data_IF_583898461256
#
_entry.id   IF_583898461256
#
_cell.length_a   1.000
_cell.length_b   1.000
_cell.length_c   1.000
_cell.angle_alpha   90.00
_cell.angle_beta   90.00
_cell.angle_gamma   90.00
#
_symmetry.space_group_name_H-M   'P 1'
#
loop_
_entity.id
_entity.type
_entity.pdbx_description
1 polymer ?
#
# COMPACT_ATOMS: atom_id res chain seq x y z
N UNK A 1 -13.10 15.47 -2.68
CA UNK A 1 -13.92 14.52 -3.16
C UNK A 1 -14.39 14.78 -4.76
N UNK A 2 -13.98 14.11 -5.55
CA UNK A 2 -14.18 14.44 -6.56
C UNK A 2 -15.71 13.90 -7.61
N UNK A 3 -16.07 14.58 -8.61
CA UNK A 3 -17.60 13.88 -8.98
C UNK A 3 -17.17 14.26 -10.93
N UNK A 4 -17.40 12.65 -11.38
CA UNK A 4 -17.50 12.75 -12.72
C UNK A 4 -18.37 13.67 -13.02
N UNK A 5 -18.22 14.19 -14.11
CA UNK A 5 -18.93 15.69 -15.42
C UNK A 5 -20.30 14.65 -15.97
N UNK A 6 -19.95 13.37 -15.96
CA UNK A 6 -20.92 12.62 -17.15
C UNK A 6 -21.95 11.91 -16.27
N UNK A 7 -21.25 10.72 -15.23
CA UNK A 7 -22.67 10.11 -14.39
C UNK A 7 -22.59 10.54 -13.31
N UNK A 8 -22.02 11.68 -12.67
CA UNK A 8 -22.63 12.70 -11.67
C UNK A 8 -21.98 11.61 -9.94
N UNK A 9 -21.24 10.40 -10.47
CA UNK A 9 -20.70 10.04 -9.30
C UNK A 9 -19.31 10.49 -8.36
N UNK A 10 -19.69 10.24 -7.18
CA UNK A 10 -18.33 10.80 -6.55
C UNK A 10 -17.49 9.96 -5.87
N UNK A 11 -16.00 9.97 -6.13
CA UNK A 11 -14.99 9.24 -5.75
C UNK A 11 -14.12 10.18 -4.96
N UNK A 12 -13.19 9.22 -4.65
CA UNK A 12 -11.60 9.78 -3.73
C UNK A 12 -10.89 9.69 -4.89
N UNK A 13 -9.76 10.63 -5.04
CA UNK A 13 -8.66 10.17 -5.61
C UNK A 13 -7.85 9.23 -5.29
N UNK A 14 -7.76 8.97 -4.04
CA UNK A 14 -7.18 8.44 -3.02
C UNK A 14 -7.81 7.28 -3.14
N UNK A 15 -8.59 6.72 -3.73
CA UNK A 15 -9.51 5.66 -3.27
C UNK A 15 -8.84 4.09 -3.70
N UNK A 16 -8.22 3.23 -3.37
CA UNK A 16 -7.38 2.22 -3.92
C UNK A 16 -6.08 2.76 -3.95
N UNK A 17 -5.71 3.69 -3.45
CA UNK A 17 -3.97 3.77 -3.07
C UNK A 17 -3.44 3.79 -1.23
N UNK A 18 -2.47 3.28 -0.63
CA UNK A 18 -2.49 3.86 0.83
C UNK A 18 -2.54 5.18 1.39
N UNK A 19 -2.99 6.35 0.70
CA UNK A 19 -3.40 7.61 1.02
C UNK A 19 -4.49 7.71 1.45
N UNK A 20 -6.06 6.20 1.10
CA UNK A 20 -7.22 6.60 0.97
C UNK A 20 -6.98 6.26 2.85
N UNK A 21 -8.47 6.93 3.15
CA UNK A 21 -9.06 7.21 4.48
C UNK A 21 -8.25 7.23 6.12
N UNK A 22 -7.07 8.09 5.21
CA UNK A 22 -5.63 8.44 6.18
C UNK A 22 -5.63 9.95 6.58
N UNK A 23 -5.24 10.24 8.19
CA UNK A 23 -4.80 11.53 8.10
C UNK A 23 -3.41 11.74 8.37
N UNK A 24 -2.71 11.04 7.77
CA UNK A 24 -1.31 11.23 7.75
C UNK A 24 -0.78 11.97 6.47
N UNK A 25 0.39 12.98 6.36
CA UNK A 25 0.48 13.96 4.91
C UNK A 25 1.09 12.60 4.31
N UNK A 26 0.79 12.79 3.29
CA UNK A 26 1.05 11.72 1.89
C UNK A 26 2.89 11.63 2.30
N UNK A 27 3.08 12.56 2.56
CA UNK A 27 4.89 12.64 2.63
C UNK A 27 5.18 11.35 3.57
N UNK A 28 4.50 11.38 4.56
CA UNK A 28 5.18 10.78 6.21
C UNK A 28 4.57 9.65 5.89
N UNK A 29 3.17 9.21 5.01
CA UNK A 29 2.61 8.04 4.14
C UNK A 29 3.59 7.11 3.57
N UNK A 30 4.32 8.24 1.99
CA UNK A 30 5.48 7.46 1.46
C UNK A 30 6.60 6.96 1.69
N UNK A 31 7.43 8.10 3.02
CA UNK A 31 8.28 7.51 3.77
C UNK A 31 8.09 6.22 4.88
N UNK A 32 7.24 6.11 5.53
CA UNK A 32 6.35 4.77 6.22
C UNK A 32 6.79 3.49 5.04
N UNK A 33 6.04 3.96 3.88
CA UNK A 33 6.57 2.50 2.65
C UNK A 33 7.53 2.62 2.50
N UNK A 34 8.26 3.16 1.70
CA UNK A 34 9.59 3.60 1.30
C UNK A 34 10.55 2.29 2.09
N UNK A 35 11.11 2.86 3.76
CA UNK A 35 11.50 1.91 3.93
C UNK A 35 10.83 0.63 4.50
N UNK A 36 9.27 0.26 4.37
CA UNK A 36 9.52 -0.67 4.44
C UNK A 36 9.67 -1.80 2.97
N UNK A 37 9.73 -1.12 2.44
CA UNK A 37 9.77 -1.26 0.86
C UNK A 37 11.33 -1.95 0.90
N UNK A 38 12.11 -1.33 1.06
CA UNK A 38 13.71 -1.55 1.88
C UNK A 38 13.81 -2.73 2.10
N UNK A 39 12.87 -3.18 3.39
CA UNK A 39 12.83 -4.27 3.89
C UNK A 39 13.71 -4.08 5.76
N UNK A 40 13.01 -2.80 6.05
CA UNK A 40 13.30 -1.87 7.60
C UNK A 40 12.00 -2.35 7.99
N UNK A 41 12.09 -3.18 9.36
CA UNK A 41 11.13 -3.91 10.30
C UNK A 41 10.49 -2.53 10.70
N UNK A 42 9.64 -2.47 11.30
CA UNK A 42 8.23 -1.77 11.86
C UNK A 42 8.52 -1.19 13.16
N UNK A 43 9.45 -1.42 13.83
CA UNK A 43 10.45 -0.74 15.11
C UNK A 43 11.39 0.53 14.42
N UNK A 44 12.45 0.27 13.34
CA UNK A 44 12.71 0.70 12.87
C UNK A 44 12.43 1.61 11.96
N UNK A 45 11.63 1.72 11.37
CA UNK A 45 10.74 2.33 10.53
C UNK A 45 9.42 3.50 11.27
N UNK A 46 8.94 2.68 12.63
CA UNK A 46 8.66 3.78 13.24
C UNK A 46 9.30 5.21 13.84
N UNK A 47 10.79 4.48 14.47
CA UNK A 47 11.77 5.37 14.50
C UNK A 47 12.22 6.44 13.70
N UNK A 48 12.85 6.19 12.37
CA UNK A 48 13.21 6.83 11.42
C UNK A 48 12.01 7.83 10.87
N UNK A 49 11.45 7.04 10.73
CA UNK A 49 9.55 8.61 10.21
C UNK A 49 9.47 9.14 11.48
N UNK A 50 9.44 8.96 12.80
CA UNK A 50 8.68 9.35 13.95
C UNK A 50 7.44 9.46 13.99
N UNK A 51 6.75 8.52 13.64
CA UNK A 51 5.93 7.92 13.42
C UNK A 51 5.38 6.27 14.72
N UNK A 52 4.37 6.49 15.54
CA UNK A 52 3.87 5.09 16.36
C UNK A 52 4.20 3.26 15.07
N UNK A 53 4.61 3.00 15.87
CA UNK A 53 4.87 1.65 15.65
C UNK A 53 3.87 0.71 14.68
N UNK A 54 2.73 1.09 15.64
CA UNK A 54 1.21 0.43 15.05
C UNK A 54 0.59 1.03 13.88
N UNK A 55 0.72 2.58 14.05
CA UNK A 55 0.99 3.39 12.55
C UNK A 55 1.68 2.72 10.73
N UNK A 56 2.43 2.08 11.03
CA UNK A 56 3.56 1.40 10.65
C UNK A 56 3.26 0.15 10.29
N UNK A 57 2.70 -0.82 11.16
CA UNK A 57 1.97 -1.56 10.90
C UNK A 57 0.83 -1.81 10.26
N UNK A 58 -0.39 -0.76 10.80
CA UNK A 58 -1.16 -0.59 9.72
C UNK A 58 -1.02 -0.46 8.07
N UNK A 59 -0.22 0.76 8.02
CA UNK A 59 -0.12 0.50 6.56
C UNK A 59 0.69 -0.17 5.91
N UNK A 60 1.73 -1.48 6.27
CA UNK A 60 1.95 -2.45 6.22
C UNK A 60 0.76 -2.90 5.72
N UNK A 61 -0.16 -3.41 6.61
CA UNK A 61 -1.54 -4.02 6.05
C UNK A 61 -1.83 -4.10 5.15
N UNK A 62 -2.20 -2.50 5.32
CA UNK A 62 -3.47 -2.24 4.02
C UNK A 62 -3.04 -2.28 3.06
N UNK A 63 -1.58 -1.84 2.74
CA UNK A 63 -0.77 -1.49 1.24
C UNK A 63 -0.58 -3.40 0.84
N UNK A 64 -0.38 -4.04 1.59
CA UNK A 64 0.08 -5.10 1.18
C UNK A 64 -1.25 -5.75 0.57
N UNK A 65 -2.41 -5.70 1.01
CA UNK A 65 -3.51 -6.20 0.84
C UNK A 65 -4.11 -5.38 -1.00
N UNK A 66 -3.47 -3.52 -0.97
CA UNK A 66 -3.97 -3.61 -2.03
C UNK A 66 -3.11 -4.35 -3.19
N UNK A 67 -1.04 -3.90 -2.34
CA UNK A 67 -0.69 -4.82 -3.84
C UNK A 67 -0.62 -6.26 -4.21
N UNK A 68 -1.45 -7.15 -3.30
CA UNK A 68 -1.75 -8.24 -3.52
C UNK A 68 -3.17 -8.16 -4.74
N UNK A 69 -4.09 -7.08 -4.38
CA UNK A 69 -4.99 -6.90 -5.99
C UNK A 69 -4.56 -6.44 -6.93
N UNK A 70 -3.65 -5.61 -6.65
CA UNK A 70 -2.86 -5.68 -8.32
C UNK A 70 -2.09 -6.56 -8.68
N UNK A 71 -1.68 -7.46 -8.01
CA UNK A 71 -0.90 -8.42 -8.35
C UNK A 71 -1.95 -9.45 -9.14
N UNK A 72 -2.58 -9.77 -8.60
CA UNK A 72 -4.09 -10.99 -8.70
C UNK A 72 -4.31 -10.39 -10.00
N UNK A 73 -4.51 -8.39 -9.96
CA UNK A 73 -5.33 -8.38 -11.51
C UNK A 73 -4.37 -8.07 -12.66
N UNK A 74 -3.22 -7.75 -12.40
CA UNK A 74 -2.25 -7.47 -13.13
C UNK A 74 -0.95 -8.19 -13.96
N UNK A 75 -0.90 -9.18 -12.79
CA UNK A 75 0.54 -10.27 -12.70
C UNK A 75 -0.21 -11.48 -12.75
N UNK A 76 -1.27 -11.86 -12.46
CA UNK A 76 -1.50 -13.34 -11.95
C UNK A 76 -1.08 -14.26 -13.54
N UNK A 77 -1.47 -13.82 -14.58
CA UNK A 77 -1.27 -14.46 -15.86
C UNK A 77 0.03 -14.75 -16.27
N UNK A 78 1.11 -14.78 -15.39
CA UNK A 78 2.85 -15.07 -14.74
C UNK A 78 2.48 -16.74 -15.59
N UNK A 79 3.15 -17.42 -16.39
CA UNK A 79 3.33 -18.38 -16.53
C UNK A 79 3.93 -18.89 -15.04
N UNK A 80 3.66 -20.80 -14.38
CA UNK A 80 4.18 -20.95 -13.66
C UNK A 80 5.75 -21.14 -13.35
N UNK A 81 6.41 -20.30 -12.49
CA UNK A 81 7.68 -20.70 -12.26
C UNK A 81 8.24 -21.99 -12.63
N UNK A 82 8.56 -22.44 -13.33
CA UNK A 82 9.40 -24.11 -13.53
C UNK A 82 10.17 -24.20 -12.75
N UNK A 83 10.65 -22.99 -11.52
CA UNK A 83 11.73 -23.16 -10.52
C UNK A 83 10.60 -23.41 -9.36
N UNK A 84 9.76 -23.54 -9.27
CA UNK A 84 9.31 -23.56 -7.72
C UNK A 84 9.68 -25.25 -7.29
N UNK A 85 10.33 -25.63 -6.07
CA UNK A 85 10.23 -26.79 -5.69
C UNK A 85 9.12 -27.29 -5.23
N UNK A 86 8.43 -28.30 -5.53
CA UNK A 86 6.80 -29.13 -5.18
C UNK A 86 7.26 -29.47 -3.80
N UNK A 87 6.46 -28.75 -2.67
CA UNK A 87 5.99 -28.89 -1.78
C UNK A 87 5.79 -30.09 -1.27
#
# INVERSE_FOLDING_TARGET
MLRCSTCQARFSERKGTPLYGTRLSAQTVTAVLAHVAEGAGTRKTARLVGVHRDTVTRYIRQTGHQAQQLHDELVALSPPDQRTPAR
#
